data_IF_127782489169
#
_entry.id   IF_127782489169
#
_cell.length_a   1.000
_cell.length_b   1.000
_cell.length_c   1.000
_cell.angle_alpha   90.00
_cell.angle_beta   90.00
_cell.angle_gamma   90.00
#
_symmetry.space_group_name_H-M   'P 1'
#
loop_
_entity.id
_entity.type
_entity.pdbx_description
1 polymer ?
#
# COMPACT_ATOMS: atom_id res chain seq x y z
N UNK A 1 8.66 -7.46 19.44
CA UNK A 1 8.77 -7.16 19.04
C UNK A 1 8.10 -6.73 19.20
N UNK A 2 7.59 -6.55 19.09
CA UNK A 2 6.86 -6.64 18.28
C UNK A 2 6.66 -6.23 18.95
N UNK A 3 6.45 -6.20 19.28
CA UNK A 3 5.94 -5.80 19.96
C UNK A 3 5.34 -5.33 20.34
N UNK A 4 5.78 -4.86 19.85
CA UNK A 4 5.12 -4.29 20.14
C UNK A 4 5.24 -3.70 19.35
N UNK A 5 5.45 -3.92 19.24
CA UNK A 5 4.86 -3.15 18.74
C UNK A 5 3.93 -3.00 18.16
N UNK A 6 3.50 -2.84 18.26
CA UNK A 6 2.65 -3.14 18.12
C UNK A 6 1.27 -3.18 18.80
N UNK A 7 1.56 -3.04 18.90
CA UNK A 7 1.09 -3.03 18.98
C UNK A 7 0.04 -3.13 19.78
N UNK A 8 -0.23 -3.35 19.59
CA UNK A 8 -1.09 -3.26 19.72
C UNK A 8 -1.49 -2.54 19.25
N UNK A 9 -0.92 -2.45 19.83
CA UNK A 9 -1.61 -2.26 19.08
C UNK A 9 -1.95 -1.36 18.31
N UNK A 10 -1.84 -2.06 17.70
CA UNK A 10 -2.65 -0.91 16.50
C UNK A 10 -3.71 -1.09 16.45
N UNK A 11 -4.46 -0.30 17.40
CA UNK A 11 -6.32 -0.58 16.98
C UNK A 11 -6.44 0.74 15.83
N UNK A 12 -5.77 1.30 15.52
CA UNK A 12 -5.56 2.48 14.60
C UNK A 12 -6.61 1.63 12.65
N UNK A 13 -5.72 0.73 12.70
CA UNK A 13 -5.88 0.00 11.41
C UNK A 13 -5.73 -1.32 11.51
N UNK A 14 -6.21 -2.14 10.55
CA UNK A 14 -6.41 -3.35 10.30
C UNK A 14 -5.23 -3.55 8.95
N UNK A 15 -4.08 -4.48 8.85
CA UNK A 15 -3.73 -4.62 7.18
C UNK A 15 -3.23 -5.92 6.55
N UNK A 16 -3.61 -5.72 5.75
CA UNK A 16 -3.74 -7.13 4.95
C UNK A 16 -2.84 -7.10 3.85
N UNK A 17 -1.84 -7.88 3.71
CA UNK A 17 -0.18 -8.01 3.28
C UNK A 17 -1.20 -8.89 2.01
N UNK A 18 -0.67 -8.04 0.55
CA UNK A 18 -1.17 -8.47 -0.73
C UNK A 18 -0.14 -8.46 -1.58
N UNK A 19 -0.72 -8.16 -3.21
CA UNK A 19 -0.35 -8.21 -4.32
C UNK A 19 -1.17 -7.91 -5.23
N UNK A 20 -0.25 -7.57 -6.64
CA UNK A 20 -0.97 -7.20 -7.72
C UNK A 20 -0.02 -7.16 -8.96
N UNK A 21 -0.10 -8.00 -10.29
CA UNK A 21 0.05 -7.65 -11.48
C UNK A 21 0.67 -6.52 -12.13
N UNK A 22 1.53 -6.04 -12.49
CA UNK A 22 1.82 -4.99 -13.14
C UNK A 22 2.32 -5.11 -14.24
N UNK A 23 1.58 -5.50 -15.59
CA UNK A 23 2.81 -6.27 -16.94
C UNK A 23 3.23 -7.42 -16.87
N UNK A 24 2.42 -8.28 -15.87
CA UNK A 24 3.26 -10.04 -15.21
C UNK A 24 4.68 -9.74 -14.35
N UNK A 25 3.94 -8.87 -13.81
CA UNK A 25 5.37 -8.66 -12.46
C UNK A 25 4.62 -8.21 -11.14
N UNK A 26 4.88 -9.40 -10.54
CA UNK A 26 4.00 -9.21 -9.41
C UNK A 26 4.67 -7.68 -7.98
N UNK A 27 3.83 -7.32 -8.04
CA UNK A 27 4.38 -6.25 -6.95
C UNK A 27 3.28 -6.40 -5.60
N UNK A 28 4.24 -6.38 -4.41
CA UNK A 28 3.91 -6.90 -3.18
C UNK A 28 3.09 -5.33 -2.67
N UNK A 29 1.93 -5.42 -1.77
CA UNK A 29 1.35 -3.97 -1.28
C UNK A 29 0.39 -4.77 -0.06
N UNK A 30 0.32 -3.42 0.25
CA UNK A 30 -0.33 -3.32 1.74
C UNK A 30 -1.43 -3.10 2.03
N UNK A 31 -2.75 -3.21 2.33
CA UNK A 31 -3.83 -2.29 2.62
C UNK A 31 -4.10 -2.60 4.10
N UNK A 32 -4.11 -1.27 4.24
CA UNK A 32 -4.49 -0.63 5.86
C UNK A 32 -5.98 -0.01 5.85
N UNK A 33 -6.36 -0.67 6.68
CA UNK A 33 -7.73 -0.14 6.71
C UNK A 33 -8.37 0.39 8.09
N UNK A 34 -9.05 1.25 8.70
CA UNK A 34 -9.69 1.59 9.92
C UNK A 34 -9.72 0.71 10.55
N UNK A 35 -9.83 0.38 11.73
CA UNK A 35 -10.14 -0.64 12.98
C UNK A 35 -11.36 -0.53 12.38
N UNK A 36 -12.21 0.69 12.39
CA UNK A 36 -13.66 0.24 12.26
C UNK A 36 -14.40 1.26 11.39
N UNK A 37 -15.00 0.57 9.95
CA UNK A 37 -15.75 1.19 9.09
C UNK A 37 -16.94 1.96 9.75
N UNK A 38 -16.58 3.11 8.94
CA UNK A 38 -17.96 3.99 9.27
C UNK A 38 -18.87 4.10 8.02
N UNK A 39 -18.74 3.01 7.39
CA UNK A 39 -19.38 2.96 6.34
C UNK A 39 -19.16 1.52 5.17
N UNK A 40 -20.08 1.38 4.76
CA UNK A 40 -20.20 0.27 3.75
C UNK A 40 -19.03 0.15 3.01
N UNK A 41 -18.65 1.38 2.13
CA UNK A 41 -17.79 1.57 1.44
C UNK A 41 -16.75 3.09 1.60
N UNK A 42 -15.67 2.96 1.83
CA UNK A 42 -14.64 3.92 2.35
C UNK A 42 -13.91 4.96 1.44
N UNK A 43 -13.54 5.89 1.14
CA UNK A 43 -12.61 6.52 0.53
C UNK A 43 -11.16 6.20 0.30
N UNK A 44 -10.23 5.70 -0.63
CA UNK A 44 -9.14 5.44 0.04
C UNK A 44 -8.09 6.46 -0.96
N UNK A 45 -7.05 6.29 -0.61
CA UNK A 45 -5.42 6.57 -0.59
C UNK A 45 -4.60 5.50 -1.13
N UNK A 46 -3.89 5.58 -2.64
CA UNK A 46 -3.11 5.34 -2.40
C UNK A 46 -1.88 6.04 -2.71
N UNK A 47 -0.86 5.40 -1.88
CA UNK A 47 0.95 6.02 -1.68
C UNK A 47 1.82 5.83 -2.36
N UNK A 48 2.05 6.69 -2.88
CA UNK A 48 3.41 6.48 -4.09
C UNK A 48 4.50 6.92 -3.71
N UNK A 49 5.54 6.42 -2.85
CA UNK A 49 6.76 6.69 -2.12
C UNK A 49 7.57 7.08 -3.00
N UNK A 50 8.33 7.68 -2.87
CA UNK A 50 9.70 8.57 -3.41
C UNK A 50 10.36 7.49 -3.80
N UNK A 51 11.92 8.68 -4.69
CA UNK A 51 13.45 7.48 -5.00
C UNK A 51 13.56 7.11 -4.08
N UNK A 52 14.16 5.75 -4.48
CA UNK A 52 14.53 4.51 -3.21
C UNK A 52 13.66 4.54 -2.41
N UNK A 53 12.88 4.80 -2.07
CA UNK A 53 11.46 4.31 -1.11
C UNK A 53 10.73 2.66 -1.33
N UNK A 54 10.62 2.52 -0.08
CA UNK A 54 9.77 0.84 -0.29
C UNK A 54 8.90 1.36 0.85
N UNK A 55 7.54 0.33 1.05
CA UNK A 55 6.47 0.51 1.66
C UNK A 55 6.31 0.65 2.78
N UNK A 56 7.68 0.15 3.66
CA UNK A 56 7.70 -0.07 5.16
C UNK A 56 8.48 0.75 5.72
N UNK A 57 8.88 1.79 4.89
CA UNK A 57 10.41 2.56 4.95
C UNK A 57 9.45 4.47 5.34
N UNK A 58 8.83 4.63 4.47
CA UNK A 58 8.98 6.49 4.31
C UNK A 58 7.01 6.55 4.57
N UNK A 59 6.22 5.51 4.57
CA UNK A 59 4.86 6.06 4.81
C UNK A 59 4.18 5.69 6.15
N UNK A 60 4.97 4.97 7.27
CA UNK A 60 4.15 4.86 8.06
C UNK A 60 3.73 5.85 8.88
N UNK A 61 3.62 6.66 8.93
CA UNK A 61 3.41 7.49 9.84
C UNK A 61 1.82 8.67 9.09
N UNK A 62 2.41 8.41 7.88
CA UNK A 62 1.11 8.98 7.29
C UNK A 62 -0.04 7.63 6.90
N UNK A 63 -0.33 7.02 6.83
CA UNK A 63 -1.34 5.68 6.89
C UNK A 63 -1.97 5.74 8.19
N UNK A 64 -0.82 5.85 9.08
CA UNK A 64 -1.58 5.98 10.03
C UNK A 64 -2.90 7.08 11.01
N UNK A 65 -2.02 7.94 9.84
CA UNK A 65 -3.49 9.37 10.58
C UNK A 65 -4.24 8.95 9.06
N UNK A 66 -4.32 8.49 8.00
CA UNK A 66 -5.03 9.15 7.30
C UNK A 66 -6.08 7.78 7.49
N UNK A 67 -6.04 6.44 8.10
CA UNK A 67 -6.62 5.58 8.60
C UNK A 67 -7.70 6.09 9.48
N UNK A 68 -6.78 6.69 10.69
CA UNK A 68 -7.53 6.77 11.85
C UNK A 68 -8.96 8.42 11.41
N UNK A 69 -8.16 9.02 10.42
CA UNK A 69 -9.13 9.86 9.62
C UNK A 69 -10.83 9.12 8.56
N UNK A 70 -10.56 7.92 8.54
CA UNK A 70 -11.68 6.70 7.75
C UNK A 70 -10.96 6.26 6.77
N UNK A 71 -10.15 6.81 5.92
CA UNK A 71 -9.81 6.28 4.65
C UNK A 71 -8.86 4.83 4.83
N UNK A 72 -9.24 3.99 3.59
CA UNK A 72 -8.71 2.94 3.56
C UNK A 72 -7.27 3.69 2.71
N UNK A 73 -5.97 2.84 3.26
CA UNK A 73 -4.46 3.68 2.42
C UNK A 73 -3.91 1.74 1.72
N UNK A 74 -3.52 2.37 0.45
CA UNK A 74 -2.91 1.50 0.12
C UNK A 74 -1.51 1.59 -0.14
N UNK A 75 -0.42 1.00 0.21
CA UNK A 75 0.68 1.33 -0.19
C UNK A 75 1.71 0.00 -0.73
N UNK A 76 2.56 -0.08 -1.40
CA UNK A 76 2.98 -1.00 -2.37
C UNK A 76 4.53 -0.39 -2.41
N UNK A 77 4.99 -1.88 -3.45
CA UNK A 77 6.92 -1.51 -3.49
C UNK A 77 6.78 -2.13 -5.17
N UNK A 78 7.32 -0.77 -5.77
CA UNK A 78 7.53 -0.79 -7.15
C UNK A 78 8.60 -2.14 -7.41
N UNK A 79 8.14 -1.89 -8.47
CA UNK A 79 8.92 -3.21 -9.35
C UNK A 79 10.40 -3.28 -9.13
N UNK A 80 10.95 -4.10 -8.67
CA UNK A 80 12.63 -4.69 -8.63
C UNK A 80 12.80 -3.88 -6.74
N UNK A 81 12.12 -3.43 -6.07
CA UNK A 81 12.51 -2.86 -4.94
C UNK A 81 11.25 -3.39 -4.12
N UNK A 82 11.65 -3.26 -3.02
CA UNK A 82 10.96 -4.25 -1.55
C UNK A 82 11.23 -5.65 -1.90
N UNK A 83 9.75 -5.78 -1.48
CA UNK A 83 8.94 -7.16 -1.43
C UNK A 83 8.82 -7.72 -2.82
N UNK A 84 8.95 -6.44 -3.94
CA UNK A 84 8.53 -6.78 -5.01
C UNK A 84 9.00 -8.04 -6.12
N UNK A 85 8.25 -8.41 -7.14
CA UNK A 85 9.32 -8.73 -7.90
C UNK A 85 9.99 -8.07 -8.81
N UNK A 86 11.08 -8.53 -9.23
CA UNK A 86 11.26 -7.79 -10.98
C UNK A 86 12.92 -7.54 -11.04
N UNK A 87 13.63 -7.68 -11.89
CA UNK A 87 15.20 -7.89 -12.41
C UNK A 87 15.03 -6.81 -13.42
N UNK A 88 16.31 -6.30 -13.46
CA UNK A 88 17.36 -6.18 -12.06
C UNK A 88 16.34 -5.25 -10.99
N UNK A 89 17.24 -5.86 -9.90
CA UNK A 89 16.88 -5.03 -8.67
C UNK A 89 17.53 -3.55 -8.76
N UNK A 90 16.54 -2.34 -7.99
CA UNK A 90 17.04 -1.21 -8.00
C UNK A 90 17.13 -0.53 -8.85
N UNK A 91 16.51 -0.76 -9.98
CA UNK A 91 16.62 0.28 -11.34
C UNK A 91 15.17 1.08 -11.06
N UNK A 92 15.40 2.84 -11.37
CA UNK A 92 14.18 3.43 -11.16
C UNK A 92 14.65 3.44 -13.08
N UNK A 93 12.89 3.38 -13.13
CA UNK A 93 12.43 3.64 -14.69
C UNK A 93 10.81 4.44 -14.36
N UNK A 94 11.25 5.73 -14.70
CA UNK A 94 9.78 6.74 -14.53
C UNK A 94 8.83 6.20 -15.63
N UNK A 95 8.70 5.53 -16.57
CA UNK A 95 7.67 4.53 -17.34
C UNK A 95 7.29 3.53 -16.42
N UNK A 96 8.15 2.30 -15.81
CA UNK A 96 7.78 1.29 -15.05
C UNK A 96 7.28 1.85 -14.19
N UNK A 97 7.34 3.15 -13.07
CA UNK A 97 6.81 3.38 -12.13
C UNK A 97 5.44 4.03 -12.37
N UNK A 98 5.18 4.13 -13.44
CA UNK A 98 3.83 5.34 -13.85
C UNK A 98 3.07 4.14 -14.24
N UNK A 99 3.40 2.90 -14.75
CA UNK A 99 2.65 1.51 -15.15
C UNK A 99 2.59 1.01 -13.51
N UNK A 100 3.49 0.90 -12.74
CA UNK A 100 3.09 0.07 -11.44
C UNK A 100 1.96 0.74 -10.91
N UNK A 101 1.61 2.36 -10.60
CA UNK A 101 1.20 3.06 -9.94
C UNK A 101 -0.43 2.89 -11.02
N UNK A 102 -0.26 2.88 -11.88
CA UNK A 102 -1.52 2.38 -12.72
C UNK A 102 -2.00 1.30 -12.15
N UNK A 103 -1.46 0.35 -12.40
CA UNK A 103 -2.27 -0.94 -11.86
C UNK A 103 -2.31 -1.40 -10.48
N UNK A 104 -1.51 -0.29 -9.69
CA UNK A 104 -1.60 -0.27 -8.35
C UNK A 104 -3.34 -0.07 -8.29
N UNK A 105 -3.43 1.34 -8.42
CA UNK A 105 -4.57 2.47 -8.82
C UNK A 105 -5.84 1.65 -8.79
N UNK A 106 -5.46 0.75 -10.39
CA UNK A 106 -6.81 -0.42 -10.75
C UNK A 106 -7.12 -1.66 -9.78
N UNK A 107 -6.07 -2.25 -8.64
CA UNK A 107 -5.94 -3.07 -8.32
C UNK A 107 -6.52 -2.67 -6.73
N UNK A 108 -6.93 -1.28 -6.08
CA UNK A 108 -7.18 -0.77 -5.25
C UNK A 108 -8.59 0.05 -5.20
N UNK A 109 -9.08 -0.15 -6.52
CA UNK A 109 -10.42 0.61 -6.67
C UNK A 109 -11.05 -1.10 -6.80
N UNK A 110 -10.59 -2.28 -7.59
CA UNK A 110 -11.43 -3.16 -7.48
C UNK A 110 -11.60 -3.89 -6.11
N UNK A 111 -11.02 -3.78 -4.95
CA UNK A 111 -10.97 -4.18 -3.72
C UNK A 111 -12.59 -3.95 -2.89
N UNK A 112 -12.25 -4.71 -2.13
CA UNK A 112 -14.21 -4.82 -1.35
C UNK A 112 -14.12 -4.01 -0.08
N UNK A 113 -14.96 -2.89 -0.50
CA UNK A 113 -14.95 -1.88 0.80
C UNK A 113 -14.53 -0.45 0.32
N UNK A 114 -14.13 -0.39 -0.71
CA UNK A 114 -13.86 0.77 -1.69
C UNK A 114 -14.67 1.54 -2.68
N UNK A 115 -14.52 2.73 -2.19
CA UNK A 115 -15.44 3.56 -2.82
C UNK A 115 -14.71 4.43 -3.95
N UNK A 116 -14.75 3.79 -5.33
CA UNK A 116 -14.25 4.01 -6.48
C UNK A 116 -14.45 5.46 -6.87
#
# INVERSE_FOLDING_TARGET
MDTLRHSPQDLTCNRQRTGFYSGGTWCAATLHRPAKATAETLPAILMLHGWGGIQDALTVSYYEEFTRAGYVVMTFDYRGWGDSAGLPRHVISARQRVADGDAALAFLKSQPGIDP
#
